data_IF_533653477488
#
_entry.id   IF_533653477488
#
_cell.length_a   1.000
_cell.length_b   1.000
_cell.length_c   1.000
_cell.angle_alpha   90.00
_cell.angle_beta   90.00
_cell.angle_gamma   90.00
#
_symmetry.space_group_name_H-M   'P 1'
#
loop_
_entity.id
_entity.type
_entity.pdbx_description
1 polymer ?
#
# COMPACT_ATOMS: atom_id res chain seq x y z
N UNK A 1 -19.54 -47.33 -51.61
CA UNK A 1 -18.14 -47.07 -51.36
C UNK A 1 -18.00 -45.77 -50.74
N UNK A 2 -17.81 -45.07 -49.60
CA UNK A 2 -16.51 -45.62 -48.64
C UNK A 2 -15.72 -44.65 -48.90
N UNK A 3 -15.31 -44.07 -48.66
CA UNK A 3 -14.53 -43.33 -47.15
C UNK A 3 -14.26 -42.29 -46.83
N UNK A 4 -14.40 -41.89 -45.61
CA UNK A 4 -14.58 -40.65 -44.70
C UNK A 4 -13.02 -40.73 -44.19
N UNK A 5 -13.11 -39.52 -43.49
CA UNK A 5 -12.12 -38.83 -42.67
C UNK A 5 -10.01 -38.88 -42.76
N UNK A 6 -9.84 -37.84 -42.18
CA UNK A 6 -9.93 -36.94 -40.99
C UNK A 6 -9.51 -35.51 -40.88
N UNK A 7 -9.90 -35.08 -39.77
CA UNK A 7 -9.69 -34.10 -39.30
C UNK A 7 -8.35 -33.29 -39.03
N UNK A 8 -7.98 -32.38 -39.42
CA UNK A 8 -7.05 -31.01 -39.20
C UNK A 8 -7.27 -30.83 -38.03
N UNK A 9 -7.32 -31.14 -36.63
CA UNK A 9 -6.99 -30.14 -35.20
C UNK A 9 -5.49 -29.54 -34.89
N UNK A 10 -5.96 -28.09 -36.31
CA UNK A 10 -5.01 -27.12 -35.72
C UNK A 10 -4.85 -26.36 -34.40
N UNK A 11 -4.58 -26.98 -33.01
CA UNK A 11 -4.19 -26.86 -32.09
C UNK A 11 -3.25 -25.60 -32.14
N UNK A 12 -3.61 -24.35 -32.47
CA UNK A 12 -3.39 -22.74 -31.61
C UNK A 12 -2.75 -22.75 -29.99
N UNK A 13 -2.94 -23.80 -29.43
CA UNK A 13 -2.01 -23.48 -28.41
C UNK A 13 -0.66 -22.70 -28.33
N UNK A 14 -0.93 -21.35 -28.21
CA UNK A 14 -0.24 -20.67 -28.18
C UNK A 14 -0.73 -19.26 -27.19
N UNK A 15 -1.37 -19.70 -25.99
CA UNK A 15 -2.09 -19.32 -25.12
C UNK A 15 -1.55 -17.70 -24.77
N UNK A 16 -1.57 -16.72 -24.94
CA UNK A 16 -1.11 -15.56 -24.48
C UNK A 16 -0.90 -15.70 -22.84
N UNK A 17 0.29 -15.45 -22.43
CA UNK A 17 0.43 -15.35 -20.98
C UNK A 17 0.09 -13.63 -20.62
N UNK A 18 -1.05 -13.26 -21.01
CA UNK A 18 -1.87 -11.98 -20.18
C UNK A 18 -2.18 -12.11 -19.28
N UNK A 19 -2.97 -13.17 -18.78
CA UNK A 19 -4.19 -13.34 -17.50
C UNK A 19 -3.97 -13.36 -16.33
N UNK A 20 -2.87 -13.46 -15.77
CA UNK A 20 -2.37 -13.67 -14.54
C UNK A 20 -2.46 -12.72 -13.42
N UNK A 21 -1.52 -11.46 -14.25
CA UNK A 21 -0.65 -10.25 -13.59
C UNK A 21 -2.18 -9.92 -12.99
N UNK A 22 -2.76 -9.23 -13.89
CA UNK A 22 -3.95 -8.30 -13.50
C UNK A 22 -4.55 -8.53 -12.32
N UNK A 23 -5.16 -10.00 -12.25
CA UNK A 23 -6.00 -10.55 -11.01
C UNK A 23 -5.33 -10.39 -9.90
N UNK A 24 -3.57 -11.14 -10.10
CA UNK A 24 -3.11 -11.01 -8.83
C UNK A 24 -2.99 -8.99 -8.54
N UNK A 25 -2.74 -8.56 -8.96
CA UNK A 25 -2.29 -6.86 -8.53
C UNK A 25 -3.66 -6.53 -8.23
N UNK A 26 -4.63 -7.02 -8.46
CA UNK A 26 -5.93 -6.69 -8.00
C UNK A 26 -6.29 -7.13 -6.85
N UNK A 27 -6.34 -8.38 -6.32
CA UNK A 27 -6.00 -9.15 -5.47
C UNK A 27 -5.49 -8.43 -4.31
N UNK A 28 -3.71 -7.95 -4.45
CA UNK A 28 -2.97 -7.30 -3.76
C UNK A 28 -3.13 -5.46 -3.29
N UNK A 29 -4.29 -4.94 -4.24
CA UNK A 29 -4.62 -3.38 -3.96
C UNK A 29 -6.11 -3.95 -3.32
N UNK A 30 -6.45 -5.72 -2.67
CA UNK A 30 -7.96 -5.34 -1.99
C UNK A 30 -7.07 -5.49 -0.85
N UNK A 31 -6.30 -6.43 -0.74
CA UNK A 31 -5.37 -6.69 0.55
C UNK A 31 -4.72 -5.34 1.57
N UNK A 32 -4.28 -4.37 0.74
CA UNK A 32 -3.42 -3.11 0.87
C UNK A 32 -5.09 -2.47 1.39
N UNK A 33 -6.19 -1.98 0.81
CA UNK A 33 -6.72 -1.43 1.13
C UNK A 33 -7.64 -1.90 2.19
N UNK A 34 -7.68 -3.21 2.82
CA UNK A 34 -7.85 -3.51 4.01
C UNK A 34 -7.55 -3.74 4.89
N UNK A 35 -6.22 -4.09 4.88
CA UNK A 35 -5.18 -3.25 5.87
C UNK A 35 -5.33 -1.70 6.04
N UNK A 36 -5.65 -0.62 5.25
CA UNK A 36 -5.42 0.63 5.46
C UNK A 36 -6.88 1.24 6.52
N UNK A 37 -8.39 0.47 5.80
CA UNK A 37 -9.05 0.65 6.50
C UNK A 37 -9.44 -0.09 8.02
N UNK A 38 -8.53 -1.02 8.27
CA UNK A 38 -8.40 -1.33 9.47
C UNK A 38 -7.25 -0.70 10.37
N UNK A 39 -6.42 -0.73 9.79
CA UNK A 39 -5.62 0.89 10.70
C UNK A 39 -6.50 2.01 10.54
N UNK A 40 -6.71 2.80 9.84
CA UNK A 40 -7.47 3.92 9.83
C UNK A 40 -8.56 3.56 10.98
N UNK A 41 -9.73 2.63 11.18
CA UNK A 41 -10.67 2.74 11.93
C UNK A 41 -9.77 2.31 13.46
N UNK A 42 -8.83 2.00 13.72
CA UNK A 42 -7.87 1.27 14.95
C UNK A 42 -7.73 2.86 15.49
N UNK A 43 -6.90 3.79 14.54
CA UNK A 43 -6.32 4.97 15.13
C UNK A 43 -7.50 6.04 15.07
N UNK A 44 -8.15 6.36 14.40
CA UNK A 44 -9.35 7.09 14.85
C UNK A 44 -10.19 6.72 15.88
N UNK A 45 -10.58 5.17 16.20
CA UNK A 45 -10.86 5.07 17.57
C UNK A 45 -10.45 5.18 18.83
N UNK A 46 -8.90 5.25 18.57
CA UNK A 46 -7.51 5.52 19.81
C UNK A 46 -7.63 7.43 19.79
N UNK A 47 -7.22 8.19 18.60
CA UNK A 47 -7.53 9.59 19.06
C UNK A 47 -7.96 9.98 17.65
N UNK A 48 -9.34 10.45 17.49
CA UNK A 48 -10.14 10.56 16.34
C UNK A 48 -9.32 12.13 15.82
N UNK A 49 -9.06 13.17 16.59
CA UNK A 49 -8.59 14.43 16.09
C UNK A 49 -7.18 14.46 15.58
N UNK A 50 -6.28 13.65 16.46
CA UNK A 50 -5.00 13.37 15.71
C UNK A 50 -4.63 12.79 14.66
N UNK A 51 -5.72 11.53 14.62
CA UNK A 51 -6.14 10.95 13.32
C UNK A 51 -6.45 10.91 11.78
N UNK A 52 -7.23 12.12 12.52
CA UNK A 52 -7.99 13.26 10.99
C UNK A 52 -7.09 13.64 10.88
N UNK A 53 -5.97 14.38 11.26
CA UNK A 53 -4.98 15.53 10.76
C UNK A 53 -3.79 14.76 10.23
N UNK A 54 -3.63 13.77 10.66
CA UNK A 54 -2.62 12.44 9.86
C UNK A 54 -2.53 12.25 9.06
N UNK A 55 -4.19 11.72 8.63
CA UNK A 55 -4.76 10.42 7.38
C UNK A 55 -5.10 11.69 6.79
N UNK A 56 -5.52 13.00 6.75
CA UNK A 56 -6.31 13.66 5.98
C UNK A 56 -7.94 13.64 5.57
N UNK A 57 -8.24 13.09 6.61
CA UNK A 57 -10.06 13.13 6.00
C UNK A 57 -10.40 14.36 6.74
N UNK A 58 -11.49 14.22 6.52
CA UNK A 58 -12.92 15.60 7.02
C UNK A 58 -13.47 14.78 8.09
N UNK A 59 -13.89 15.53 8.96
CA UNK A 59 -14.75 14.46 9.98
C UNK A 59 -16.00 13.71 9.64
N UNK A 60 -16.60 13.82 8.75
CA UNK A 60 -17.70 13.10 7.75
C UNK A 60 -17.19 11.75 7.49
N UNK A 61 -15.96 11.98 6.71
CA UNK A 61 -15.53 10.63 6.35
C UNK A 61 -14.76 9.59 7.32
N UNK A 62 -14.10 10.36 8.67
CA UNK A 62 -14.16 9.73 9.90
C UNK A 62 -15.04 9.11 10.27
N UNK A 63 -16.56 9.73 10.39
CA UNK A 63 -17.75 9.06 11.14
C UNK A 63 -18.04 7.54 10.21
N UNK A 64 -18.02 8.25 8.90
CA UNK A 64 -18.35 6.93 8.24
C UNK A 64 -17.21 5.73 7.82
N UNK A 65 -16.07 5.73 8.44
CA UNK A 65 -15.65 4.58 8.43
C UNK A 65 -15.31 4.10 9.68
N UNK A 66 -15.78 4.87 10.55
CA UNK A 66 -16.04 4.04 12.21
C UNK A 66 -17.04 3.33 11.62
N UNK A 67 -18.41 4.14 11.24
CA UNK A 67 -19.63 3.06 11.00
C UNK A 67 -19.25 1.97 9.96
N UNK A 68 -18.42 2.12 9.37
CA UNK A 68 -18.49 0.63 8.37
C UNK A 68 -18.29 -1.34 8.93
N UNK A 69 -19.50 -1.45 8.72
CA UNK A 69 -20.11 -3.10 9.30
C UNK A 69 -18.75 -3.96 8.00
N UNK A 70 -18.07 -4.61 8.57
CA UNK A 70 -17.47 -6.04 8.05
C UNK A 70 -17.58 -6.10 6.18
N UNK A 71 -19.12 -6.22 6.05
CA UNK A 71 -19.35 -6.46 4.46
C UNK A 71 -19.06 -5.54 3.81
N UNK A 72 -19.20 -4.07 4.55
CA UNK A 72 -19.22 -2.96 3.55
C UNK A 72 -17.55 -2.44 3.21
N UNK A 73 -16.42 -2.69 4.54
CA UNK A 73 -15.69 -2.58 4.46
C UNK A 73 -14.92 -3.38 3.35
N UNK A 74 -14.97 -5.11 3.66
CA UNK A 74 -14.95 -5.77 2.56
C UNK A 74 -14.88 -5.10 0.77
N UNK A 75 -16.09 -5.01 0.81
CA UNK A 75 -16.82 -3.82 -0.46
C UNK A 75 -15.92 -2.87 -1.61
N UNK A 76 -15.53 -2.22 0.01
CA UNK A 76 -15.07 -0.70 -0.62
C UNK A 76 -13.70 -1.54 -0.74
N UNK A 77 -12.59 -2.70 -0.15
CA UNK A 77 -11.48 -2.97 -0.40
C UNK A 77 -11.32 -3.34 -1.83
N UNK A 78 -12.30 -3.94 -2.27
CA UNK A 78 -12.46 -4.57 -3.43
C UNK A 78 -12.70 -4.00 -4.40
N UNK A 79 -12.17 -2.88 -4.58
CA UNK A 79 -12.25 -1.32 -5.43
C UNK A 79 -11.05 -1.83 -6.08
N UNK A 80 -10.61 -1.64 -7.68
CA UNK A 80 -9.68 -1.87 -8.43
C UNK A 80 -8.55 -0.07 -7.89
N UNK A 81 -9.11 0.62 -7.10
CA UNK A 81 -8.47 1.86 -6.98
C UNK A 81 -7.48 1.46 -5.13
N UNK A 82 -6.23 1.98 -5.26
CA UNK A 82 -6.05 2.62 -3.86
C UNK A 82 -6.49 3.09 -2.69
N UNK A 83 -6.67 2.85 -1.90
CA UNK A 83 -7.72 4.33 -0.74
C UNK A 83 -6.68 4.45 -0.23
N UNK A 84 -4.92 4.00 0.09
CA UNK A 84 -4.52 5.09 0.91
C UNK A 84 -3.31 5.73 -0.44
N UNK A 85 -2.96 7.03 0.07
CA UNK A 85 -2.12 7.47 -0.37
C UNK A 85 -0.51 7.79 0.29
N UNK A 86 0.07 8.04 -0.56
CA UNK A 86 1.30 8.59 0.22
C UNK A 86 1.39 10.56 0.42
N UNK A 87 1.30 10.55 1.55
CA UNK A 87 1.14 12.09 2.25
C UNK A 87 2.23 12.84 1.62
N UNK A 88 3.08 12.44 1.79
CA UNK A 88 4.43 12.55 2.06
C UNK A 88 5.25 13.13 0.59
N UNK A 89 5.77 13.94 0.34
CA UNK A 89 6.53 14.79 -0.96
C UNK A 89 7.59 13.52 -0.87
N UNK A 90 8.32 13.52 -2.23
CA UNK A 90 9.31 13.46 -2.59
C UNK A 90 10.60 13.84 -1.98
N UNK A 91 10.28 14.97 -1.55
CA UNK A 91 11.39 16.54 -1.22
C UNK A 91 11.41 16.37 0.64
N UNK A 92 10.30 16.21 1.00
CA UNK A 92 10.37 15.44 2.30
C UNK A 92 10.58 13.67 2.84
N UNK A 93 10.96 12.68 1.79
CA UNK A 93 11.53 11.79 1.63
C UNK A 93 13.09 12.18 1.82
N UNK A 94 13.61 12.51 0.55
CA UNK A 94 14.46 12.76 0.28
C UNK A 94 15.13 13.33 1.61
N UNK A 95 14.63 14.36 2.01
CA UNK A 95 15.77 15.30 2.99
C UNK A 95 15.57 14.18 4.61
N UNK A 96 14.28 13.46 4.95
CA UNK A 96 15.01 12.56 6.11
C UNK A 96 15.93 11.69 5.54
N UNK A 97 16.02 10.62 4.96
CA UNK A 97 17.28 10.68 4.58
C UNK A 97 18.62 10.92 4.55
N UNK A 98 18.38 11.99 3.55
CA UNK A 98 19.78 12.95 3.31
C UNK A 98 20.13 13.32 5.27
N UNK A 99 19.39 14.07 5.88
CA UNK A 99 19.64 14.10 7.49
C UNK A 99 20.12 12.83 8.10
N UNK A 100 19.97 11.92 8.04
CA UNK A 100 20.11 10.70 9.14
C UNK A 100 21.80 10.01 8.53
N UNK A 101 22.11 10.40 6.80
CA UNK A 101 23.72 10.21 7.11
C UNK A 101 24.81 11.03 7.12
N UNK A 102 24.12 12.95 7.25
CA UNK A 102 25.45 13.64 8.04
C UNK A 102 25.28 13.26 9.35
N UNK A 103 24.40 12.33 10.49
CA UNK A 103 24.89 12.40 11.45
C UNK A 103 25.58 11.35 11.98
N UNK A 104 25.60 10.27 10.74
CA UNK A 104 26.36 8.96 11.40
C UNK A 104 27.79 9.87 11.13
N UNK A 105 27.97 10.34 10.45
CA UNK A 105 29.43 10.93 10.22
C UNK A 105 30.25 11.89 11.52
N UNK A 106 28.95 12.74 12.29
CA UNK A 106 29.49 13.47 13.23
C UNK A 106 29.46 13.37 14.69
N UNK A 107 29.16 11.56 14.80
CA UNK A 107 29.38 11.19 16.23
C UNK A 107 30.41 10.10 16.28
N UNK A 108 31.69 10.47 15.88
CA UNK A 108 33.18 10.20 15.95
C UNK A 108 34.10 10.65 16.36
N UNK A 109 34.22 12.34 16.70
CA UNK A 109 35.27 13.15 17.34
C UNK A 109 34.42 13.77 18.44
N UNK A 110 34.34 13.08 19.67
CA UNK A 110 34.15 13.86 21.43
C UNK A 110 34.52 13.43 21.90
N UNK A 111 36.05 12.70 22.10
CA UNK A 111 36.20 11.66 23.21
C UNK A 111 37.90 11.76 23.20
N UNK A 112 38.46 13.56 22.76
CA UNK A 112 40.08 13.62 23.06
C UNK A 112 40.25 14.76 23.83
N UNK A 113 39.59 15.45 24.75
CA UNK A 113 39.39 16.63 25.64
C UNK A 113 39.78 16.23 27.28
N UNK A 114 39.49 15.24 27.57
CA UNK A 114 39.40 14.82 29.16
C UNK A 114 40.70 14.31 29.46
N UNK A 115 42.01 14.56 28.86
CA UNK A 115 43.44 13.62 29.62
C UNK A 115 44.74 14.88 29.25
N UNK A 116 44.63 16.32 29.55
CA UNK A 116 45.73 17.04 29.54
C UNK A 116 45.71 18.27 31.14
N UNK A 117 45.74 17.71 31.93
CA UNK A 117 46.52 18.38 32.93
C UNK A 117 47.73 18.47 32.89
#
# INVERSE_FOLDING_TARGET
MLKALPTLNGHSHFGTPAMTHASHDLASIRELNLSYLTLARRVLASDREAARAHLGLSAEIADTLLKLTPAQADKLASSSQLLCFFRMSADEMLGGLASRSVDATASAVSDQVLLAA
#
